data_IF_553720665297
#
_entry.id   IF_553720665297
#
_cell.length_a   1.000
_cell.length_b   1.000
_cell.length_c   1.000
_cell.angle_alpha   90.00
_cell.angle_beta   90.00
_cell.angle_gamma   90.00
#
_symmetry.space_group_name_H-M   'P 1'
#
loop_
_entity.id
_entity.type
_entity.pdbx_description
1 polymer ?
#
# COMPACT_ATOMS: atom_id res chain seq x y z
N UNK A 1 10.44 -16.80 -0.69
CA UNK A 1 10.54 -15.09 -0.26
C UNK A 1 9.12 -14.89 -0.83
N UNK A 2 8.43 -14.13 -0.56
CA UNK A 2 7.12 -13.49 -0.24
C UNK A 2 7.11 -12.46 -1.17
N UNK A 3 8.16 -11.42 -1.57
CA UNK A 3 8.25 -10.96 -2.42
C UNK A 3 8.38 -11.47 -4.12
N UNK A 4 8.62 -12.65 -4.28
CA UNK A 4 9.08 -13.36 -5.28
C UNK A 4 7.63 -14.01 -6.00
N UNK A 5 7.18 -14.18 -4.91
CA UNK A 5 5.39 -15.10 -5.10
C UNK A 5 4.42 -13.91 -5.36
N UNK A 6 4.64 -12.56 -4.45
CA UNK A 6 3.77 -11.14 -4.64
C UNK A 6 3.99 -10.85 -6.21
N UNK A 7 5.31 -10.73 -6.77
CA UNK A 7 5.45 -10.39 -7.92
C UNK A 7 5.31 -11.44 -8.94
N UNK A 8 5.40 -13.07 -8.93
CA UNK A 8 4.91 -13.89 -9.56
C UNK A 8 3.23 -13.86 -10.03
N UNK A 9 2.76 -13.52 -9.01
CA UNK A 9 1.36 -13.13 -9.10
C UNK A 9 0.81 -11.62 -9.40
N UNK A 10 1.75 -11.07 -9.55
CA UNK A 10 1.61 -9.48 -10.46
C UNK A 10 1.83 -9.59 -11.65
N UNK A 11 2.25 -10.89 -12.11
CA UNK A 11 2.91 -11.30 -13.54
C UNK A 11 1.00 -11.29 -14.44
N UNK A 12 0.27 -12.04 -13.61
CA UNK A 12 -0.95 -12.52 -14.35
C UNK A 12 -2.04 -11.48 -14.17
N UNK A 13 -1.56 -10.46 -13.75
CA UNK A 13 -2.47 -9.57 -13.17
C UNK A 13 -2.52 -8.70 -14.59
N UNK A 14 -3.86 -8.12 -14.91
CA UNK A 14 -3.95 -6.93 -15.66
C UNK A 14 -4.36 -5.67 -14.77
N UNK A 15 -5.57 -5.89 -14.07
CA UNK A 15 -5.75 -4.85 -13.28
C UNK A 15 -6.47 -4.96 -11.79
N UNK A 16 -5.76 -3.99 -10.90
CA UNK A 16 -5.38 -4.26 -9.09
C UNK A 16 -5.91 -3.33 -8.80
N UNK A 17 -6.78 -4.05 -7.96
CA UNK A 17 -7.70 -3.32 -6.96
C UNK A 17 -6.63 -2.93 -5.94
N UNK A 18 -6.44 -1.70 -5.14
CA UNK A 18 -5.48 -2.06 -3.85
C UNK A 18 -6.62 -0.87 -2.82
N UNK A 19 -6.57 -1.28 -2.01
CA UNK A 19 -7.28 -0.73 -0.47
C UNK A 19 -6.76 -1.07 0.81
N UNK A 20 -6.32 0.26 1.64
CA UNK A 20 -6.14 -0.11 3.03
C UNK A 20 -7.18 -0.47 4.27
N UNK A 21 -7.08 -0.09 5.43
CA UNK A 21 -8.46 -0.24 6.06
C UNK A 21 -9.52 1.36 6.39
N UNK A 22 -10.51 0.65 7.01
CA UNK A 22 -11.59 1.80 6.91
C UNK A 22 -11.29 2.71 7.29
N UNK A 23 -10.38 3.16 8.09
CA UNK A 23 -10.35 4.73 8.76
C UNK A 23 -8.61 4.83 7.99
N UNK A 24 -8.44 5.16 6.89
CA UNK A 24 -7.07 5.19 6.13
C UNK A 24 -6.20 6.61 7.04
N UNK A 25 -4.96 5.98 7.49
CA UNK A 25 -3.91 7.18 8.58
C UNK A 25 -3.14 7.27 7.19
N UNK A 26 -1.55 8.13 7.44
CA UNK A 26 -1.08 8.26 6.77
C UNK A 26 -0.09 7.05 5.97
N UNK A 27 0.10 6.03 7.04
CA UNK A 27 0.80 5.04 6.52
C UNK A 27 -0.12 4.51 5.42
N UNK A 28 -1.35 4.13 5.90
CA UNK A 28 -2.33 3.55 4.84
C UNK A 28 -2.58 4.32 3.45
N UNK A 29 -2.65 5.66 3.82
CA UNK A 29 -2.57 6.29 2.13
C UNK A 29 -1.69 6.81 1.59
N UNK A 30 -0.21 6.47 2.31
CA UNK A 30 0.80 6.83 1.62
C UNK A 30 1.26 6.13 0.61
N UNK A 31 1.16 4.43 1.65
CA UNK A 31 1.33 3.43 0.95
C UNK A 31 0.62 2.87 -0.53
N UNK A 32 -0.58 3.15 -0.08
CA UNK A 32 -1.05 2.85 -1.40
C UNK A 32 -0.82 3.78 -2.40
N UNK A 33 -0.67 5.07 -2.42
CA UNK A 33 -0.34 6.43 -3.27
C UNK A 33 0.88 5.90 -3.96
N UNK A 34 1.80 5.35 -2.95
CA UNK A 34 3.25 5.27 -3.52
C UNK A 34 3.29 3.42 -4.62
N UNK A 35 2.35 2.81 -3.72
CA UNK A 35 2.28 0.92 -4.74
C UNK A 35 1.65 1.02 -5.70
N UNK A 36 0.29 2.14 -5.92
CA UNK A 36 -0.18 2.23 -7.30
C UNK A 36 0.60 2.67 -8.22
N UNK A 37 0.91 3.73 -8.01
CA UNK A 37 2.06 4.66 -8.51
C UNK A 37 3.34 3.65 -9.06
N UNK A 38 3.83 2.86 -8.92
CA UNK A 38 5.18 2.04 -8.39
C UNK A 38 4.43 1.15 -9.89
N UNK A 39 3.47 0.35 -9.16
CA UNK A 39 2.25 -0.24 -10.22
C UNK A 39 2.33 0.33 -11.81
N UNK A 40 1.67 1.47 -12.12
CA UNK A 40 1.45 1.88 -12.73
C UNK A 40 2.59 2.34 -13.93
N UNK A 41 3.70 2.79 -13.12
CA UNK A 41 5.11 3.15 -13.52
C UNK A 41 5.62 1.38 -14.50
N UNK A 42 4.93 0.75 -13.35
CA UNK A 42 6.10 -0.87 -13.85
C UNK A 42 4.95 -1.68 -15.02
N UNK A 43 3.95 -0.59 -15.59
CA UNK A 43 3.21 -1.16 -17.11
C UNK A 43 1.91 -1.77 -16.57
N UNK A 44 0.81 -2.06 -15.52
CA UNK A 44 -0.03 -2.57 -14.27
C UNK A 44 -0.85 -1.54 -14.46
N UNK A 45 -2.09 -1.55 -14.78
CA UNK A 45 -3.29 -0.78 -14.30
C UNK A 45 -3.89 -1.12 -12.67
N UNK A 46 -3.21 -0.28 -12.18
CA UNK A 46 -3.29 -0.31 -10.58
C UNK A 46 -4.42 0.89 -10.12
N UNK A 47 -5.08 0.43 -9.14
CA UNK A 47 -6.39 1.56 -8.44
C UNK A 47 -6.40 1.59 -7.07
N UNK A 48 -5.83 2.55 -6.47
CA UNK A 48 -5.99 2.86 -5.48
C UNK A 48 -7.61 2.91 -4.58
N UNK A 49 -7.70 2.49 -3.85
CA UNK A 49 -9.71 3.02 -3.28
C UNK A 49 -9.53 3.06 -2.51
N UNK A 50 -9.54 4.70 -1.79
CA UNK A 50 -10.01 4.58 -0.54
C UNK A 50 -11.36 5.80 -0.16
N UNK A 51 -11.46 6.28 1.08
CA UNK A 51 -12.30 7.46 1.71
C UNK A 51 -11.71 8.75 1.36
N UNK A 52 -11.87 9.31 0.32
CA UNK A 52 -10.87 10.78 0.12
C UNK A 52 -11.22 11.82 1.37
N UNK A 53 -12.69 11.59 2.42
CA UNK A 53 -12.42 12.57 3.18
C UNK A 53 -11.48 12.23 4.37
N UNK A 54 -11.24 11.05 4.07
CA UNK A 54 -9.76 10.51 5.60
C UNK A 54 -8.96 11.30 4.68
N UNK A 55 -8.57 11.78 3.91
CA UNK A 55 -7.33 12.67 3.05
C UNK A 55 -6.69 13.73 4.23
N UNK A 56 -7.29 14.21 5.29
CA UNK A 56 -7.27 15.35 6.21
C UNK A 56 -5.60 15.98 5.30
N UNK A 57 -4.64 16.27 6.48
CA UNK A 57 -3.50 17.09 6.38
C UNK A 57 -2.43 16.51 5.30
N UNK A 58 -3.21 15.30 4.63
CA UNK A 58 -1.99 14.47 3.71
C UNK A 58 -2.33 14.62 2.25
N UNK A 59 -3.87 15.60 2.07
CA UNK A 59 -4.49 16.49 0.66
C UNK A 59 -3.68 16.89 -0.12
N UNK A 60 -2.49 17.57 0.59
CA UNK A 60 -1.42 18.28 -0.43
C UNK A 60 -0.25 17.34 -1.30
N UNK A 61 -0.44 16.01 -0.86
CA UNK A 61 0.19 15.53 -1.55
C UNK A 61 -0.22 15.07 -2.99
N UNK A 62 0.25 15.30 -4.29
CA UNK A 62 0.00 15.09 -5.83
C UNK A 62 -0.54 13.45 -5.38
N UNK A 63 0.13 12.73 -5.27
CA UNK A 63 -1.02 11.49 -5.56
C UNK A 63 -2.21 11.46 -5.13
N UNK A 64 -2.58 11.98 -4.29
CA UNK A 64 -4.03 12.06 -4.24
C UNK A 64 -4.81 11.75 -4.74
N UNK A 65 -4.38 12.66 -6.04
CA UNK A 65 -5.03 12.90 -7.00
C UNK A 65 -5.63 11.70 -7.85
N UNK A 66 -5.25 10.77 -7.87
CA UNK A 66 -5.04 9.19 -8.48
C UNK A 66 -6.30 8.45 -7.49
N UNK A 67 -6.17 8.86 -6.18
CA UNK A 67 -7.03 8.03 -5.38
C UNK A 67 -8.64 7.92 -6.23
N UNK A 68 -9.10 6.63 -6.22
CA UNK A 68 -10.50 6.37 -6.65
C UNK A 68 -11.47 6.41 -5.52
N UNK A 69 -12.30 7.68 -4.88
CA UNK A 69 -13.04 7.46 -3.65
C UNK A 69 -14.26 6.15 -4.06
N UNK A 70 -14.48 5.41 -2.58
CA UNK A 70 -15.22 4.35 -2.84
C UNK A 70 -16.64 4.08 -3.06
N UNK A 71 -17.16 5.53 -3.25
CA UNK A 71 -18.15 5.55 -4.00
C UNK A 71 -18.12 5.45 -5.33
N UNK A 72 -17.44 5.74 -5.96
CA UNK A 72 -17.49 5.29 -7.58
C UNK A 72 -16.04 3.68 -7.77
N UNK A 73 -15.87 3.14 -7.01
CA UNK A 73 -15.72 1.63 -6.92
C UNK A 73 -16.60 1.12 -7.75
N UNK A 74 -17.73 0.87 -7.49
CA UNK A 74 -18.83 0.09 -8.55
C UNK A 74 -18.99 0.66 -10.20
N UNK A 75 -18.65 1.70 -10.53
CA UNK A 75 -18.02 2.22 -11.62
C UNK A 75 -16.97 1.34 -12.59
N UNK A 76 -15.77 1.11 -11.96
CA UNK A 76 -14.83 0.39 -12.17
C UNK A 76 -15.45 -0.61 -13.04
N UNK A 77 -14.33 -1.43 -13.99
CA UNK A 77 -14.09 -2.40 -14.56
C UNK A 77 -13.64 -3.54 -13.41
N UNK A 78 -14.22 -4.56 -13.74
CA UNK A 78 -13.78 -5.79 -12.95
C UNK A 78 -11.99 -5.70 -13.22
N UNK A 79 -11.68 -6.38 -11.67
CA UNK A 79 -10.12 -6.31 -11.25
C UNK A 79 -10.24 -8.14 -11.35
N UNK A 80 -8.46 -8.34 -11.31
CA UNK A 80 -8.12 -9.48 -11.52
C UNK A 80 -6.83 -9.27 -10.26
N UNK A 81 -7.22 -8.79 -9.18
CA UNK A 81 -5.93 -8.84 -8.23
C UNK A 81 -6.55 -7.97 -7.29
N UNK A 82 -6.35 -8.07 -5.81
CA UNK A 82 -6.40 -7.40 -4.70
C UNK A 82 -5.50 -7.36 -3.96
N UNK A 83 -4.75 -5.91 -3.39
CA UNK A 83 -3.94 -5.71 -2.73
C UNK A 83 -4.21 -5.00 -1.74
N UNK A 84 -4.10 -5.25 -0.25
CA UNK A 84 -4.45 -4.87 0.61
C UNK A 84 -3.32 -4.60 1.26
N UNK A 85 -3.19 -3.02 1.66
CA UNK A 85 -1.98 -2.19 1.95
C UNK A 85 -2.19 -1.91 3.67
N UNK A 86 -1.86 -2.26 4.64
CA UNK A 86 -1.84 -1.54 6.18
C UNK A 86 -3.35 -1.97 6.64
N UNK A 87 -3.40 -3.20 6.14
CA UNK A 87 -4.95 -3.88 7.23
C UNK A 87 -4.80 -5.50 7.47
N UNK A 88 -4.78 -5.54 8.93
CA UNK A 88 -4.01 -6.58 9.81
C UNK A 88 -5.55 -7.66 9.54
N UNK A 89 -6.55 -7.23 8.89
CA UNK A 89 -8.06 -7.84 9.01
C UNK A 89 -8.81 -8.14 7.86
N UNK A 90 -9.35 -8.85 7.39
CA UNK A 90 -10.26 -8.58 5.72
C UNK A 90 -11.31 -7.72 6.15
N UNK A 91 -12.17 -7.74 7.40
CA UNK A 91 -12.94 -7.36 8.16
C UNK A 91 -12.52 -5.71 8.38
N UNK A 92 -11.63 -5.23 8.66
CA UNK A 92 -11.02 -4.08 8.70
C UNK A 92 -11.12 -3.26 7.48
N UNK A 93 -11.36 -3.76 6.64
CA UNK A 93 -11.48 -3.16 4.70
C UNK A 93 -12.87 -2.75 4.77
N UNK A 94 -12.80 -1.24 4.44
CA UNK A 94 -14.24 -0.88 3.55
C UNK A 94 -15.51 -1.31 3.33
N UNK A 95 -16.52 -1.29 3.64
CA UNK A 95 -17.46 -2.31 3.18
C UNK A 95 -17.78 -2.23 1.83
N UNK A 96 -17.41 -1.11 0.99
CA UNK A 96 -17.49 -1.53 -0.50
C UNK A 96 -16.46 -2.25 -1.00
N UNK A 97 -15.08 -2.15 -0.52
CA UNK A 97 -13.84 -2.80 -1.07
C UNK A 97 -14.37 -4.27 -1.07
N UNK A 98 -14.94 -4.84 0.68
CA UNK A 98 -14.63 -6.14 0.68
C UNK A 98 -15.52 -7.11 -0.54
N UNK A 99 -16.54 -7.01 -0.86
CA UNK A 99 -17.41 -7.90 -1.88
C UNK A 99 -17.02 -8.17 -2.86
N UNK A 100 -15.89 -7.22 -3.59
CA UNK A 100 -15.28 -7.25 -4.72
C UNK A 100 -14.27 -8.30 -4.60
N UNK A 101 -13.06 -7.79 -3.08
CA UNK A 101 -12.05 -8.10 -2.58
C UNK A 101 -12.13 -9.63 -2.36
N UNK A 102 -13.34 -10.06 -2.29
CA UNK A 102 -13.69 -11.69 -1.58
C UNK A 102 -13.38 -12.81 -2.64
N UNK A 103 -13.66 -11.96 -3.51
CA UNK A 103 -13.55 -12.66 -5.16
C UNK A 103 -11.87 -12.40 -6.07
N UNK A 104 -11.29 -11.79 -5.63
CA UNK A 104 -9.83 -12.04 -5.88
C UNK A 104 -9.05 -12.93 -5.52
N UNK A 105 -8.24 -12.51 -6.01
CA UNK A 105 -6.46 -13.49 -5.54
C UNK A 105 -6.09 -12.64 -4.81
N UNK A 106 -5.04 -12.57 -3.47
CA UNK A 106 -5.50 -11.22 -2.67
C UNK A 106 -3.97 -11.39 -2.40
N UNK A 107 -2.65 -10.51 -2.34
CA UNK A 107 -1.84 -9.93 -1.23
C UNK A 107 -1.87 -8.79 -0.26
N UNK A 108 -1.29 -9.26 0.94
CA UNK A 108 -1.19 -8.51 1.89
C UNK A 108 0.05 -7.98 1.78
N UNK A 109 -0.55 -6.72 2.53
CA UNK A 109 1.02 -5.84 2.64
C UNK A 109 1.10 -5.43 3.96
N UNK A 110 1.46 -5.77 5.54
CA UNK A 110 1.04 -5.43 6.12
C UNK A 110 2.00 -5.60 7.43
N UNK A 111 2.11 -4.55 8.40
CA UNK A 111 3.43 -4.94 9.49
C UNK A 111 2.58 -4.73 10.73
N UNK A 112 1.35 -5.15 11.05
CA UNK A 112 0.65 -5.43 12.07
C UNK A 112 1.35 -6.52 12.62
N UNK A 113 1.54 -6.98 14.22
CA UNK A 113 1.23 -7.94 15.17
C UNK A 113 0.19 -9.01 14.92
N UNK A 114 -1.15 -8.50 14.66
CA UNK A 114 -2.21 -8.61 14.76
C UNK A 114 -3.01 -9.37 13.60
N UNK A 115 -1.98 -9.54 12.20
CA UNK A 115 -2.39 -9.95 11.27
C UNK A 115 -2.58 -11.35 11.33
N UNK A 116 -4.32 -11.51 10.33
CA UNK A 116 -4.77 -13.02 10.52
C UNK A 116 -3.84 -13.60 9.44
N UNK A 117 -2.91 -13.27 8.59
CA UNK A 117 -3.12 -14.03 7.45
C UNK A 117 -4.06 -14.24 6.37
N UNK A 118 -5.15 -13.88 6.25
CA UNK A 118 -5.86 -13.24 5.01
C UNK A 118 -5.79 -13.43 3.56
N UNK A 119 -4.35 -12.95 3.58
CA UNK A 119 -3.94 -12.88 1.65
C UNK A 119 -3.45 -14.05 1.28
N UNK A 120 -3.50 -14.73 -0.02
CA UNK A 120 -2.71 -15.82 -0.56
C UNK A 120 -1.54 -15.76 -0.27
N UNK A 121 -0.67 -14.62 -0.80
CA UNK A 121 0.60 -13.94 0.05
C UNK A 121 0.74 -12.94 0.48
N UNK A 122 1.42 -13.30 1.67
CA UNK A 122 1.70 -12.27 2.86
C UNK A 122 3.33 -11.69 2.85
N UNK A 123 3.09 -10.51 2.48
CA UNK A 123 4.23 -9.30 2.30
C UNK A 123 3.49 -8.82 4.18
N UNK A 124 4.22 -9.43 5.01
CA UNK A 124 4.15 -9.18 6.40
C UNK A 124 5.20 -9.61 7.19
N UNK A 125 5.87 -8.47 7.61
CA UNK A 125 7.03 -8.28 8.91
C UNK A 125 6.10 -7.26 10.03
N UNK A 126 6.51 -7.60 11.16
CA UNK A 126 5.71 -7.08 12.52
C UNK A 126 6.89 -6.25 13.03
N UNK A 127 8.30 -6.45 12.05
CA UNK A 127 9.20 -5.30 12.96
C UNK A 127 9.72 -4.65 11.81
N UNK A 128 8.72 -4.39 10.67
CA UNK A 128 8.94 -3.22 9.85
C UNK A 128 8.11 -2.00 10.31
N UNK A 129 8.88 -0.92 10.26
CA UNK A 129 8.10 0.52 10.80
C UNK A 129 6.76 1.01 10.36
N UNK A 130 6.33 0.53 9.07
CA UNK A 130 5.01 0.89 8.67
C UNK A 130 4.57 -0.03 7.41
N UNK A 131 3.36 -0.08 6.72
CA UNK A 131 3.87 -0.38 5.80
C UNK A 131 4.50 -0.04 4.01
N UNK A 132 4.60 0.99 4.33
CA UNK A 132 5.23 2.25 3.37
C UNK A 132 7.08 1.37 3.12
N UNK A 133 7.20 1.35 4.29
CA UNK A 133 8.62 0.25 4.65
C UNK A 133 8.47 -1.07 3.62
N UNK A 134 7.47 -1.43 3.74
CA UNK A 134 7.46 -3.05 2.89
C UNK A 134 7.06 -2.70 1.54
N UNK A 135 6.53 -1.58 1.18
CA UNK A 135 6.36 -1.15 -0.15
C UNK A 135 7.71 -0.75 -0.69
N UNK A 136 8.57 0.43 -0.13
CA UNK A 136 9.91 0.45 -0.57
C UNK A 136 10.57 -0.63 -0.94
N UNK A 137 10.76 -1.80 0.27
CA UNK A 137 11.81 -3.19 0.37
C UNK A 137 10.55 -3.78 -0.99
N UNK A 138 9.49 -3.86 -1.65
CA UNK A 138 9.35 -4.70 -2.40
C UNK A 138 9.93 -3.89 -4.00
N UNK A 139 9.90 -2.93 -3.73
CA UNK A 139 10.13 -2.01 -5.00
C UNK A 139 11.64 -2.22 -5.01
N UNK A 140 12.70 -2.01 -4.19
CA UNK A 140 13.96 -2.92 -4.81
C UNK A 140 13.98 -3.64 -4.82
N UNK A 141 13.39 -4.80 -4.18
CA UNK A 141 13.65 -6.23 -4.89
C UNK A 141 13.39 -6.42 -6.46
N UNK A 142 11.83 -5.44 -6.70
CA UNK A 142 11.73 -5.44 -8.47
C UNK A 142 12.74 -4.50 -9.03
N UNK A 143 13.49 -3.57 -8.48
CA UNK A 143 14.26 -2.64 -8.92
C UNK A 143 13.60 -1.42 -9.97
N UNK A 144 12.06 -1.59 -8.94
CA UNK A 144 11.48 -0.46 -9.36
C UNK A 144 12.01 0.77 -9.23
N UNK A 145 12.02 1.62 -10.24
CA UNK A 145 12.60 3.46 -9.83
C UNK A 145 11.31 4.29 -8.98
N UNK A 146 11.72 4.49 -8.18
CA UNK A 146 11.04 5.94 -7.13
C UNK A 146 11.29 7.15 -7.91
N UNK A 147 9.66 7.73 -8.17
CA UNK A 147 9.94 9.30 -8.89
C UNK A 147 9.77 9.79 -7.13
N UNK A 148 9.16 11.45 -7.88
CA UNK A 148 8.79 12.23 -6.69
C UNK A 148 7.70 12.14 -5.84
N UNK A 149 6.54 11.56 -6.54
CA UNK A 149 5.52 11.25 -6.46
C UNK A 149 5.29 10.19 -5.32
N UNK A 150 6.27 9.07 -5.86
CA UNK A 150 6.41 7.66 -5.11
C UNK A 150 6.73 8.07 -3.82
N UNK A 151 8.29 8.87 -3.94
CA UNK A 151 9.43 9.05 -2.74
C UNK A 151 8.46 10.39 -1.70
N UNK A 152 7.67 11.15 -1.99
CA UNK A 152 6.83 11.76 -0.88
C UNK A 152 5.76 11.12 -0.47
N UNK A 153 4.88 10.49 -0.96
CA UNK A 153 4.00 9.08 -0.49
C UNK A 153 4.73 7.85 0.27
N UNK A 154 5.90 7.29 0.07
CA UNK A 154 6.46 6.77 0.88
C UNK A 154 7.29 7.38 2.30
N UNK A 155 7.86 8.74 1.89
CA UNK A 155 8.11 9.73 3.23
C UNK A 155 7.21 9.70 4.09
N UNK A 156 5.54 10.22 3.48
CA UNK A 156 4.18 10.27 4.98
C UNK A 156 3.86 9.14 5.54
N UNK A 157 4.09 7.89 4.46
CA UNK A 157 3.84 6.64 5.35
C UNK A 157 4.83 6.28 6.42
N UNK A 158 5.76 6.45 6.50
CA UNK A 158 7.43 5.91 7.51
C UNK A 158 7.49 7.29 8.55
N UNK A 159 6.72 8.48 8.15
CA UNK A 159 6.87 9.50 8.97
C UNK A 159 5.80 9.49 9.67
N UNK A 160 4.11 9.55 9.53
CA UNK A 160 3.42 8.97 10.21
C UNK A 160 3.32 7.90 11.33
N UNK A 161 4.05 6.98 10.82
CA UNK A 161 3.77 5.67 11.58
C UNK A 161 4.87 5.73 12.52
N UNK A 162 5.68 6.30 12.38
CA UNK A 162 7.14 6.42 13.16
C UNK A 162 7.55 7.33 14.15
N UNK A 163 6.21 8.16 14.30
CA UNK A 163 6.10 9.28 15.19
C UNK A 163 6.95 10.00 14.89
N UNK A 164 7.68 11.14 13.03
CA UNK A 164 8.95 11.21 13.25
C UNK A 164 10.00 10.65 13.46
N UNK A 165 10.22 9.26 13.44
CA UNK A 165 11.06 8.42 13.50
C UNK A 165 11.59 8.38 15.21
N UNK A 166 10.18 8.68 15.99
CA UNK A 166 10.74 8.60 17.31
C UNK A 166 10.04 7.97 18.22
N UNK A 167 9.26 6.80 17.35
CA UNK A 167 8.85 5.80 18.09
C UNK A 167 9.76 4.15 17.80
N UNK A 168 9.67 3.25 18.46
CA UNK A 168 10.63 2.02 18.92
C UNK A 168 10.31 1.45 17.86
N UNK A 169 9.47 1.66 17.05
CA UNK A 169 9.11 0.85 14.99
C UNK A 169 10.16 1.48 14.66
N UNK A 170 11.19 2.71 14.73
CA UNK A 170 11.92 2.85 14.23
C UNK A 170 13.22 2.25 14.59
N UNK A 171 13.63 1.80 13.36
CA UNK A 171 14.81 0.78 13.39
C UNK A 171 16.00 1.41 12.36
N UNK A 172 17.09 0.80 12.22
CA UNK A 172 18.64 0.86 11.06
C UNK A 172 18.15 0.86 9.47
N UNK A 173 16.81 -0.08 9.07
CA UNK A 173 16.54 -0.26 8.22
C UNK A 173 15.50 1.04 7.93
N UNK A 174 14.70 1.72 8.79
CA UNK A 174 13.95 2.64 8.73
C UNK A 174 14.64 3.59 7.94
N UNK A 175 15.92 3.87 8.83
CA UNK A 175 16.30 5.32 8.11
C UNK A 175 17.19 5.16 6.91
N UNK A 176 17.59 3.59 6.67
CA UNK A 176 18.08 3.43 5.27
C UNK A 176 17.04 4.01 4.26
N UNK A 177 15.46 3.23 4.79
CA UNK A 177 14.44 3.67 3.56
C UNK A 177 14.41 4.69 2.85
N UNK A 178 14.24 5.61 4.50
CA UNK A 178 14.16 7.07 4.82
C UNK A 178 15.18 7.87 3.35
N UNK A 179 16.87 7.25 3.61
CA UNK A 179 17.86 7.92 3.12
C UNK A 179 17.68 7.60 1.49
N UNK A 180 17.11 6.69 1.40
CA UNK A 180 16.76 6.16 -0.03
C UNK A 180 16.22 6.57 -0.81
N UNK A 181 14.53 7.17 -0.13
CA UNK A 181 13.57 7.85 -0.76
C UNK A 181 13.91 9.49 -0.48
N UNK A 182 15.39 10.07 -0.18
CA UNK A 182 15.50 11.46 -0.59
C UNK A 182 16.37 11.83 -1.49
N UNK A 183 16.73 10.59 -1.89
CA UNK A 183 17.64 10.87 -3.08
C UNK A 183 16.79 11.43 -4.38
#
# INVERSE_FOLDING_TARGET
DNFKKASEMLKSAKRILISGHLSPDGDSLGSMIALSTLLNNAGYEAFAVADINALGKIGFLEGTKSLIPLRNLKRQKKFDLFIAVDCGAFDMMPPEVRPVAEKLPTICIDHHISNTGFGDVEIVDPYASSAGELVWRWAKWNEWKLDKVIAEALWVAMITDTGRFAYDSTSPRTFRAAGDILK
#
